data_IF_567208127858
#
_entry.id   IF_567208127858
#
_cell.length_a   1.000
_cell.length_b   1.000
_cell.length_c   1.000
_cell.angle_alpha   90.00
_cell.angle_beta   90.00
_cell.angle_gamma   90.00
#
_symmetry.space_group_name_H-M   'P 1'
#
loop_
_entity.id
_entity.type
_entity.pdbx_description
1 polymer ?
#
# COMPACT_ATOMS: atom_id res chain seq x y z
N UNK A 1 -2.54 -8.43 35.20
CA UNK A 1 -2.03 -8.81 33.77
C UNK A 1 -2.62 -9.39 33.03
N UNK A 2 -3.58 -8.34 32.13
CA UNK A 2 -4.65 -9.16 31.19
C UNK A 2 -3.60 -10.01 29.80
N UNK A 3 -3.92 -11.38 30.05
CA UNK A 3 -3.18 -12.21 28.60
C UNK A 3 -3.42 -11.45 27.36
N UNK A 4 -2.12 -10.73 26.71
CA UNK A 4 -1.94 -10.07 25.69
C UNK A 4 -2.25 -11.24 24.42
N UNK A 5 -3.31 -10.86 23.94
CA UNK A 5 -4.24 -11.50 22.54
C UNK A 5 -3.65 -11.98 21.75
N UNK A 6 -3.28 -12.76 20.82
CA UNK A 6 -2.10 -12.97 20.04
C UNK A 6 -2.69 -12.87 18.80
N UNK A 7 -3.51 -11.71 18.52
CA UNK A 7 -4.19 -11.39 17.32
C UNK A 7 -3.64 -9.29 17.36
N UNK A 8 -2.70 -9.23 18.83
CA UNK A 8 -2.55 -8.06 18.53
C UNK A 8 -0.65 -7.54 18.73
N UNK A 9 0.09 -9.33 19.16
CA UNK A 9 1.39 -9.04 19.17
C UNK A 9 2.16 -9.85 17.68
N UNK A 10 1.32 -10.85 16.94
CA UNK A 10 1.57 -11.68 15.81
C UNK A 10 2.30 -10.93 14.25
N UNK A 11 3.75 -10.19 14.36
CA UNK A 11 4.00 -9.25 13.42
C UNK A 11 5.36 -10.49 12.93
N UNK A 12 6.17 -9.95 11.69
CA UNK A 12 7.38 -9.94 10.99
C UNK A 12 8.30 -9.52 11.82
N UNK A 13 9.32 -10.07 11.52
CA UNK A 13 10.88 -9.85 12.50
C UNK A 13 10.61 -8.21 11.93
N UNK A 14 10.84 -7.14 13.11
CA UNK A 14 11.53 -5.71 12.26
C UNK A 14 12.89 -5.49 12.24
N UNK A 15 13.15 -4.64 12.44
CA UNK A 15 14.52 -3.75 12.15
C UNK A 15 15.18 -4.34 10.74
N UNK A 16 16.97 -4.18 10.92
CA UNK A 16 17.04 -4.37 9.55
C UNK A 16 18.61 -5.36 9.79
N UNK A 17 18.85 -6.47 10.26
CA UNK A 17 19.48 -7.25 10.92
C UNK A 17 19.30 -8.76 9.76
N UNK A 18 20.35 -9.47 9.70
CA UNK A 18 20.31 -10.39 8.65
C UNK A 18 19.05 -11.65 9.00
N UNK A 19 18.07 -11.36 10.04
CA UNK A 19 17.10 -12.03 10.15
C UNK A 19 15.78 -11.45 10.03
N UNK A 20 15.59 -9.98 9.39
CA UNK A 20 14.56 -9.31 9.43
C UNK A 20 14.24 -9.04 8.17
N UNK A 21 12.79 -9.21 8.55
CA UNK A 21 11.53 -9.18 7.43
C UNK A 21 11.90 -8.44 6.09
N UNK A 22 12.39 -7.48 6.36
CA UNK A 22 12.93 -6.28 5.27
C UNK A 22 14.26 -7.29 4.57
N UNK A 23 15.22 -7.88 4.97
CA UNK A 23 15.86 -9.07 4.04
C UNK A 23 15.34 -10.32 3.92
N UNK A 24 14.10 -10.59 4.40
CA UNK A 24 13.69 -12.10 4.00
C UNK A 24 12.72 -11.96 3.53
N UNK A 25 12.25 -11.25 2.50
CA UNK A 25 10.99 -11.56 2.52
C UNK A 25 10.78 -11.76 0.74
N UNK A 26 11.52 -12.54 0.18
CA UNK A 26 11.25 -12.54 -1.29
C UNK A 26 9.98 -13.63 -1.80
N UNK A 27 10.26 -14.31 -0.64
CA UNK A 27 8.71 -15.21 -1.19
C UNK A 27 7.68 -14.62 -1.67
N UNK A 28 7.34 -13.36 -0.40
CA UNK A 28 6.35 -12.20 -0.53
C UNK A 28 6.39 -11.83 -1.61
N UNK A 29 7.58 -11.02 -1.71
CA UNK A 29 7.90 -10.30 -3.28
C UNK A 29 7.30 -10.93 -4.17
N UNK A 30 7.61 -12.44 -4.71
CA UNK A 30 7.32 -13.31 -5.69
C UNK A 30 5.85 -13.64 -5.71
N UNK A 31 5.68 -13.99 -4.10
CA UNK A 31 3.65 -14.11 -4.71
C UNK A 31 3.27 -12.75 -4.89
N UNK A 32 3.65 -10.92 -4.75
CA UNK A 32 2.90 -9.92 -4.85
C UNK A 32 3.32 -9.87 -6.41
N UNK A 33 4.65 -10.38 -7.27
CA UNK A 33 4.92 -10.20 -8.50
C UNK A 33 4.23 -11.07 -9.07
N UNK A 34 3.84 -12.13 -8.92
CA UNK A 34 3.19 -12.89 -9.89
C UNK A 34 1.34 -13.15 -9.67
N UNK A 35 0.97 -12.64 -8.46
CA UNK A 35 -0.06 -12.02 -8.18
C UNK A 35 -0.65 -9.99 -9.12
N UNK A 36 0.72 -9.50 -9.07
CA UNK A 36 0.50 -8.05 -9.73
C UNK A 36 -0.77 -8.04 -11.03
N UNK A 37 -0.10 -9.03 -12.26
CA UNK A 37 -1.19 -8.73 -13.20
C UNK A 37 -2.64 -8.98 -12.82
N UNK A 38 -2.96 -9.84 -12.04
CA UNK A 38 -4.46 -10.00 -11.48
C UNK A 38 -4.91 -8.28 -11.00
N UNK A 39 -3.97 -7.71 -9.72
CA UNK A 39 -4.29 -6.32 -9.24
C UNK A 39 -4.52 -5.71 -10.44
N UNK A 40 -3.78 -5.44 -11.28
CA UNK A 40 -3.69 -4.23 -12.19
C UNK A 40 -5.35 -4.73 -13.02
N UNK A 41 -5.55 -5.77 -13.40
CA UNK A 41 -6.53 -5.66 -14.01
C UNK A 41 -7.74 -5.71 -13.31
N UNK A 42 -7.87 -5.81 -11.78
CA UNK A 42 -8.78 -5.75 -11.20
C UNK A 42 -9.09 -3.99 -10.84
N UNK A 43 -8.18 -3.33 -11.23
CA UNK A 43 -7.97 -1.80 -10.58
C UNK A 43 -8.22 -1.06 -12.00
N UNK A 44 -8.24 -1.85 -13.04
CA UNK A 44 -8.57 -1.07 -14.73
C UNK A 44 -10.47 -1.67 -14.80
N UNK A 45 -10.87 -2.37 -14.11
CA UNK A 45 -11.89 -2.95 -13.91
C UNK A 45 -13.02 -1.75 -13.38
N UNK A 46 -12.40 -1.25 -12.37
CA UNK A 46 -12.90 -0.03 -11.32
C UNK A 46 -13.52 0.62 -12.36
N UNK A 47 -15.23 0.90 -12.23
CA UNK A 47 -15.46 2.35 -13.20
C UNK A 47 -15.33 3.25 -12.33
N UNK A 48 -14.39 4.16 -12.77
CA UNK A 48 -13.84 6.00 -12.03
C UNK A 48 -15.08 6.37 -12.54
N UNK A 49 -16.37 6.45 -11.72
CA UNK A 49 -17.49 7.53 -11.94
C UNK A 49 -17.35 8.58 -10.89
N UNK A 50 -17.29 9.89 -11.29
CA UNK A 50 -17.41 10.32 -10.54
C UNK A 50 -18.15 11.86 -11.50
N UNK A 51 -18.66 12.52 -10.54
CA UNK A 51 -19.87 13.73 -11.30
C UNK A 51 -18.78 14.88 -10.29
N UNK A 52 -18.20 15.42 -10.95
CA UNK A 52 -17.52 16.82 -10.72
C UNK A 52 -18.61 17.65 -10.18
N UNK A 53 -18.89 17.85 -8.62
CA UNK A 53 -19.33 18.87 -7.80
C UNK A 53 -19.12 20.48 -8.84
N UNK A 54 -20.16 21.71 -8.58
CA UNK A 54 -19.70 22.32 -8.96
C UNK A 54 -18.84 23.49 -9.47
N UNK A 55 -17.29 22.87 -8.14
CA UNK A 55 -16.80 23.57 -8.47
C UNK A 55 -14.94 22.36 -8.84
N UNK A 56 -15.21 21.35 -9.49
CA UNK A 56 -14.68 20.92 -10.54
C UNK A 56 -13.59 20.28 -9.69
N UNK A 57 -13.86 19.73 -7.66
CA UNK A 57 -12.89 19.71 -7.41
C UNK A 57 -12.93 17.51 -7.48
N UNK A 58 -11.70 16.94 -7.22
CA UNK A 58 -11.30 15.61 -7.71
C UNK A 58 -11.60 15.07 -5.95
N UNK A 59 -11.96 13.86 -5.59
CA UNK A 59 -12.71 13.23 -4.72
C UNK A 59 -10.95 12.90 -4.28
N UNK A 60 -10.42 12.54 -3.13
CA UNK A 60 -9.27 11.66 -2.10
C UNK A 60 -9.21 9.98 -2.42
N UNK A 61 -8.69 9.45 -3.14
CA UNK A 61 -8.52 8.26 -2.97
C UNK A 61 -7.93 7.39 -1.94
N UNK A 62 -8.58 7.08 -1.45
CA UNK A 62 -7.75 5.98 -0.04
C UNK A 62 -7.43 4.53 -0.29
N UNK A 63 -6.15 4.26 -0.18
CA UNK A 63 -5.94 3.20 -0.35
C UNK A 63 -5.27 2.21 1.22
N UNK A 64 -5.83 1.17 1.46
CA UNK A 64 -4.97 0.58 2.59
C UNK A 64 -3.87 -0.83 1.62
N UNK A 65 -2.85 -0.59 2.63
CA UNK A 65 -2.86 -2.20 2.46
C UNK A 65 -2.82 -2.72 3.93
N UNK A 66 -3.27 -3.86 4.03
CA UNK A 66 -3.77 -4.68 5.30
C UNK A 66 -2.65 -5.73 5.52
N UNK A 67 -1.97 -5.52 6.49
CA UNK A 67 -0.81 -6.43 6.76
C UNK A 67 0.60 -5.99 6.21
N UNK A 68 0.70 -5.02 6.14
CA UNK A 68 1.95 -4.64 5.58
C UNK A 68 3.22 -4.55 5.77
N UNK A 69 3.38 -5.51 7.07
CA UNK A 69 4.68 -5.53 7.60
C UNK A 69 5.91 -4.17 7.64
N UNK A 70 6.79 -4.77 7.19
CA UNK A 70 7.79 -3.78 7.17
C UNK A 70 8.83 -3.98 5.61
N UNK A 71 9.35 -2.69 4.79
CA UNK A 71 10.23 -3.20 3.95
C UNK A 71 8.98 -2.26 2.83
N UNK A 72 9.97 -3.37 1.24
CA UNK A 72 9.88 -2.66 0.15
C UNK A 72 8.22 -3.14 -0.40
N UNK A 73 8.18 -4.07 -0.15
CA UNK A 73 7.07 -5.14 -0.59
C UNK A 73 5.59 -4.19 -0.55
N UNK A 74 5.68 -3.71 0.71
CA UNK A 74 4.25 -2.96 0.60
C UNK A 74 4.16 -1.44 0.00
N UNK A 75 5.25 -1.03 -0.35
CA UNK A 75 5.57 0.44 -1.15
C UNK A 75 5.57 0.21 -2.49
N UNK A 76 6.04 -0.56 -3.04
CA UNK A 76 6.11 -1.35 -4.57
C UNK A 76 4.16 -2.00 -4.86
N UNK A 77 3.59 -2.38 -3.37
CA UNK A 77 2.16 -2.47 -4.17
C UNK A 77 1.22 -1.66 -4.25
N UNK A 78 1.31 -0.67 -3.35
CA UNK A 78 0.94 1.20 -3.59
C UNK A 78 0.68 1.55 -3.85
N UNK A 79 2.31 1.60 -4.97
CA UNK A 79 2.84 2.34 -6.05
C UNK A 79 2.26 1.94 -6.95
N UNK A 80 2.23 0.57 -7.10
CA UNK A 80 1.34 -0.14 -8.49
C UNK A 80 -0.24 0.12 -8.48
N UNK A 81 -0.49 0.34 -6.80
CA UNK A 81 -2.27 0.38 -7.41
C UNK A 81 -2.30 2.29 -7.93
N UNK A 82 -1.50 2.83 -6.72
CA UNK A 82 -1.59 4.22 -7.24
C UNK A 82 -1.37 4.75 -8.45
N UNK A 83 -0.26 4.26 -9.06
CA UNK A 83 0.01 4.05 -10.80
C UNK A 83 -1.31 4.21 -11.82
N UNK A 84 -1.40 2.69 -11.45
CA UNK A 84 -2.57 1.89 -12.32
C UNK A 84 -3.93 2.88 -12.02
N UNK A 85 -4.22 3.49 -11.01
CA UNK A 85 -5.37 3.98 -10.49
C UNK A 85 -5.32 5.74 -11.43
N UNK A 86 -4.39 6.55 -11.31
CA UNK A 86 -3.30 7.80 -11.57
C UNK A 86 -4.06 7.55 -13.12
N UNK A 87 -3.72 6.43 -14.24
CA UNK A 87 -3.53 6.42 -15.32
C UNK A 87 -4.92 5.99 -16.24
N UNK A 88 -5.76 5.34 -15.15
CA UNK A 88 -7.02 5.13 -15.05
C UNK A 88 -8.28 6.71 -15.15
N UNK A 89 -8.05 7.37 -14.35
CA UNK A 89 -8.00 8.98 -14.26
C UNK A 89 -7.79 9.70 -15.36
N UNK A 90 -6.26 9.67 -15.73
CA UNK A 90 -5.70 10.62 -17.01
C UNK A 90 -6.51 9.94 -18.17
N UNK A 91 -6.95 8.85 -18.49
CA UNK A 91 -7.53 8.57 -19.58
C UNK A 91 -9.48 9.11 -19.59
N UNK A 92 -9.66 8.81 -18.51
CA UNK A 92 -11.43 9.28 -18.06
C UNK A 92 -11.39 11.00 -18.02
N UNK A 93 -10.19 10.90 -17.64
CA UNK A 93 -10.88 13.01 -17.45
C UNK A 93 -9.50 13.95 -17.64
N UNK A 94 -8.53 13.66 -18.51
CA UNK A 94 -8.07 13.97 -19.12
C UNK A 94 -6.44 14.59 -18.07
N UNK A 95 -6.14 16.11 -17.95
CA UNK A 95 -5.31 16.31 -16.58
C UNK A 95 -5.54 16.49 -14.88
N UNK A 96 -6.77 16.06 -15.08
CA UNK A 96 -7.32 16.43 -13.23
C UNK A 96 -7.31 15.28 -13.00
N UNK A 97 -6.31 15.24 -11.67
CA UNK A 97 -5.88 13.80 -11.13
C UNK A 97 -6.68 14.32 -9.39
N UNK A 98 -6.95 13.07 -8.58
CA UNK A 98 -7.18 12.85 -7.65
C UNK A 98 -6.06 12.62 -6.49
N UNK A 99 -6.29 13.51 -5.57
CA UNK A 99 -5.22 13.20 -4.52
C UNK A 99 -5.08 11.43 -3.89
N UNK A 100 -4.21 11.27 -3.80
CA UNK A 100 -4.16 9.78 -3.03
C UNK A 100 -3.66 10.10 -1.48
N UNK A 101 -4.20 9.20 -0.49
CA UNK A 101 -3.87 8.47 0.80
C UNK A 101 -3.13 7.32 0.86
N UNK A 102 -2.45 6.69 0.98
CA UNK A 102 -1.93 5.35 1.54
C UNK A 102 -1.81 5.78 3.19
N UNK A 103 -2.66 4.60 3.74
CA UNK A 103 -2.67 3.85 4.88
C UNK A 103 -2.11 2.43 4.91
N UNK A 104 -1.08 2.59 5.62
CA UNK A 104 -0.38 1.02 5.95
C UNK A 104 -0.78 0.54 7.10
N UNK A 105 -1.42 -0.76 7.37
CA UNK A 105 -2.26 -1.01 8.23
C UNK A 105 -0.98 -2.34 8.69
N UNK A 106 -0.92 -2.43 10.20
CA UNK A 106 -0.61 -3.60 10.97
C UNK A 106 -0.86 -3.94 11.73
N UNK A 107 -0.34 -5.12 12.85
CA UNK A 107 -1.21 -5.07 14.26
C UNK A 107 -0.34 -3.59 15.21
N UNK A 108 -0.50 -3.78 16.12
CA UNK A 108 0.60 -2.94 16.97
C UNK A 108 1.62 -3.22 17.40
N UNK A 109 1.48 -4.57 17.43
CA UNK A 109 3.54 -4.76 17.59
C UNK A 109 4.57 -5.12 16.48
N UNK A 110 3.57 -4.27 15.20
CA UNK A 110 4.54 -4.31 13.79
C UNK A 110 5.76 -3.09 14.08
N UNK A 111 7.14 -3.16 13.42
CA UNK A 111 8.04 -2.26 13.45
C UNK A 111 7.74 -1.17 12.58
N UNK A 112 6.50 -0.58 12.76
CA UNK A 112 6.37 1.16 11.96
C UNK A 112 7.65 2.11 11.67
N UNK A 113 8.59 1.60 12.78
CA UNK A 113 9.53 2.64 13.06
C UNK A 113 10.48 2.30 11.59
N UNK A 114 10.55 1.16 11.46
CA UNK A 114 11.65 0.77 10.60
C UNK A 114 10.86 0.86 9.03
N UNK A 115 9.60 1.04 9.03
CA UNK A 115 8.72 1.50 7.93
C UNK A 115 8.69 3.15 7.60
N UNK A 116 8.50 3.48 8.20
CA UNK A 116 8.84 5.17 8.62
C UNK A 116 9.81 5.85 8.23
N UNK A 117 10.95 5.01 8.53
CA UNK A 117 12.55 5.24 8.24
C UNK A 117 12.39 5.08 6.70
N UNK A 118 12.28 3.74 5.88
CA UNK A 118 12.55 3.17 4.79
C UNK A 118 11.44 4.36 3.80
N UNK A 119 10.24 4.73 4.04
CA UNK A 119 9.89 5.35 3.36
C UNK A 119 9.87 6.66 2.90
N UNK A 120 10.61 7.49 4.19
CA UNK A 120 11.69 8.25 4.18
C UNK A 120 12.70 8.40 3.17
N UNK A 121 13.51 7.48 3.15
CA UNK A 121 14.62 7.14 2.52
C UNK A 121 14.02 6.67 0.97
N UNK A 122 12.76 6.50 0.71
CA UNK A 122 12.20 6.35 -0.92
C UNK A 122 11.86 7.46 -1.67
N UNK A 123 11.70 8.51 -0.39
CA UNK A 123 11.39 10.19 -1.00
C UNK A 123 12.40 10.67 -1.82
#
# INVERSE_FOLDING_TARGET
>A
WTTTSLHRVLCMQGGEGDVSYVNNSDSQALAINLSKPLLISSLQSIKLIFSPDNDHTFPIIRVADLGCATGSNTFNTVDTVVDTLRRGFKTVYGSGLPEFEAFFCDLPSNDFNMLFKLLTEKQ
#
